data_IF_229347896236
#
_entry.id   IF_229347896236
#
_cell.length_a   1.000
_cell.length_b   1.000
_cell.length_c   1.000
_cell.angle_alpha   90.00
_cell.angle_beta   90.00
_cell.angle_gamma   90.00
#
_symmetry.space_group_name_H-M   'P 1'
#
loop_
_entity.id
_entity.type
_entity.pdbx_description
1 polymer ?
#
# COMPACT_ATOMS: atom_id res chain seq x y z
N UNK A 1 42.03 9.12 15.39
CA UNK A 1 40.45 9.02 15.74
C UNK A 1 40.59 8.29 14.46
N UNK A 2 40.00 6.53 15.25
CA UNK A 2 40.17 5.69 13.74
C UNK A 2 38.01 6.06 13.75
N UNK A 3 37.79 6.01 11.89
CA UNK A 3 36.69 6.06 11.64
C UNK A 3 35.89 5.04 11.92
N UNK A 4 35.12 4.77 13.10
CA UNK A 4 34.36 3.95 13.09
C UNK A 4 33.04 3.72 12.07
N UNK A 5 32.59 5.03 11.16
CA UNK A 5 31.81 4.93 9.84
C UNK A 5 32.24 4.58 9.24
N UNK A 6 33.85 4.51 8.90
CA UNK A 6 34.29 3.51 7.78
C UNK A 6 34.03 2.32 7.89
N UNK A 7 34.36 1.68 8.84
CA UNK A 7 34.47 0.38 9.44
C UNK A 7 33.35 -0.08 9.57
N UNK A 8 32.40 0.53 10.09
CA UNK A 8 30.52 0.04 9.59
C UNK A 8 30.56 0.04 8.20
N UNK A 9 30.18 1.21 7.06
CA UNK A 9 30.09 1.37 5.98
C UNK A 9 31.07 0.17 5.28
N UNK A 10 32.23 -0.35 5.39
CA UNK A 10 33.05 -1.06 5.03
C UNK A 10 32.30 -3.41 5.37
N UNK A 11 31.64 -3.08 6.69
CA UNK A 11 31.14 -4.18 7.29
C UNK A 11 29.73 -4.34 5.89
N UNK A 12 28.97 -3.38 6.31
CA UNK A 12 27.60 -3.96 5.62
C UNK A 12 27.88 -3.51 3.96
N UNK A 13 28.75 -2.72 3.67
CA UNK A 13 28.96 -2.89 1.37
C UNK A 13 29.63 -4.15 1.10
N UNK A 14 30.15 -4.87 2.31
CA UNK A 14 30.93 -6.22 1.74
C UNK A 14 29.85 -7.04 1.30
N UNK A 15 28.56 -6.83 1.82
CA UNK A 15 27.54 -8.45 2.21
C UNK A 15 26.70 -7.83 1.14
N UNK A 16 26.59 -7.07 0.81
CA UNK A 16 25.86 -5.94 -0.53
C UNK A 16 26.33 -6.45 -1.91
N UNK A 17 27.62 -6.24 -2.34
CA UNK A 17 28.55 -6.53 -3.08
C UNK A 17 28.71 -7.86 -3.55
N UNK A 18 28.63 -8.28 -2.53
CA UNK A 18 28.99 -10.34 -2.94
C UNK A 18 27.37 -10.48 -3.00
N UNK A 19 26.12 -10.15 -2.60
CA UNK A 19 25.05 -10.21 -3.29
C UNK A 19 24.53 -9.58 -4.93
N UNK A 20 25.31 -8.67 -4.73
CA UNK A 20 25.22 -8.15 -6.09
C UNK A 20 26.09 -8.91 -7.01
N UNK A 21 27.42 -9.60 -6.82
CA UNK A 21 27.76 -10.27 -7.67
C UNK A 21 26.74 -11.47 -7.62
N UNK A 22 26.59 -12.31 -6.70
CA UNK A 22 25.61 -13.66 -6.85
C UNK A 22 24.27 -13.63 -8.11
N UNK A 23 23.83 -12.66 -7.60
CA UNK A 23 22.43 -11.36 -8.79
C UNK A 23 23.03 -11.36 -10.35
N UNK A 24 24.28 -10.61 -10.56
CA UNK A 24 24.52 -10.85 -11.72
C UNK A 24 25.28 -11.40 -12.45
N UNK A 25 25.36 -12.99 -11.83
CA UNK A 25 25.62 -13.96 -12.35
C UNK A 25 24.26 -14.58 -12.63
N UNK A 26 23.22 -14.87 -12.01
CA UNK A 26 21.85 -15.02 -12.39
C UNK A 26 21.23 -14.48 -13.54
N UNK A 27 21.21 -12.67 -13.41
CA UNK A 27 21.20 -11.95 -14.62
C UNK A 27 21.98 -12.52 -15.69
N UNK A 28 23.02 -13.14 -16.20
CA UNK A 28 23.32 -13.51 -16.98
C UNK A 28 23.06 -15.22 -17.59
N UNK A 29 22.22 -15.91 -16.95
CA UNK A 29 22.02 -17.02 -16.50
C UNK A 29 20.41 -16.86 -17.55
N UNK A 30 19.62 -15.47 -16.97
CA UNK A 30 18.67 -14.82 -17.83
C UNK A 30 19.06 -14.30 -19.21
N UNK A 31 19.96 -13.68 -19.37
CA UNK A 31 20.13 -13.47 -21.01
C UNK A 31 20.71 -14.64 -21.64
N UNK A 32 21.25 -15.82 -20.75
CA UNK A 32 21.62 -17.01 -21.55
C UNK A 32 19.90 -17.76 -22.62
N UNK A 33 18.66 -17.85 -21.57
CA UNK A 33 17.38 -17.90 -22.12
C UNK A 33 16.66 -17.21 -23.18
N UNK A 34 17.39 -15.92 -23.36
CA UNK A 34 16.73 -14.79 -24.12
C UNK A 34 15.98 -15.57 -25.66
N UNK A 35 17.38 -16.51 -26.29
CA UNK A 35 17.09 -16.56 -27.38
C UNK A 35 15.65 -17.63 -27.43
N UNK A 36 15.75 -18.52 -26.37
CA UNK A 36 14.64 -19.72 -26.44
C UNK A 36 13.19 -19.03 -26.16
N UNK A 37 12.85 -17.86 -25.43
CA UNK A 37 12.24 -17.36 -24.87
C UNK A 37 11.60 -16.17 -26.17
N UNK A 38 12.39 -15.73 -26.95
CA UNK A 38 11.86 -15.38 -28.01
C UNK A 38 11.32 -15.91 -29.54
N UNK A 39 11.65 -17.31 -29.09
CA UNK A 39 10.88 -17.73 -30.07
C UNK A 39 9.65 -18.35 -29.77
N UNK A 40 9.12 -18.41 -28.69
CA UNK A 40 7.86 -18.90 -27.98
C UNK A 40 6.70 -17.78 -28.56
N UNK A 41 5.42 -18.77 -28.72
CA UNK A 41 4.57 -17.43 -28.97
C UNK A 41 3.57 -16.96 -27.80
N UNK A 42 3.01 -16.12 -27.77
CA UNK A 42 2.08 -15.37 -27.00
C UNK A 42 1.72 -16.75 -25.92
N UNK A 43 1.12 -17.35 -26.50
CA UNK A 43 0.12 -18.95 -26.10
C UNK A 43 1.15 -20.17 -25.66
N UNK A 44 2.17 -19.94 -25.82
CA UNK A 44 3.37 -21.01 -25.60
C UNK A 44 4.04 -20.20 -24.08
N UNK A 45 3.91 -19.13 -24.29
CA UNK A 45 3.97 -18.74 -22.76
C UNK A 45 3.43 -18.70 -21.67
N UNK A 46 2.41 -18.19 -22.18
CA UNK A 46 0.73 -18.61 -21.22
C UNK A 46 1.09 -20.21 -20.75
N UNK A 47 1.03 -21.10 -21.41
CA UNK A 47 1.24 -22.51 -21.30
C UNK A 47 2.27 -22.77 -20.40
N UNK A 48 3.84 -22.27 -20.74
CA UNK A 48 4.89 -21.91 -19.60
C UNK A 48 4.17 -21.97 -18.33
N UNK A 49 3.61 -20.42 -18.34
CA UNK A 49 3.41 -19.88 -17.22
C UNK A 49 2.83 -20.94 -16.03
N UNK A 50 1.72 -21.69 -16.43
CA UNK A 50 0.59 -22.13 -16.00
C UNK A 50 1.42 -23.91 -15.17
N UNK A 51 2.61 -24.18 -16.38
CA UNK A 51 3.13 -24.94 -16.12
C UNK A 51 4.21 -24.71 -14.52
N UNK A 52 4.17 -23.60 -14.28
CA UNK A 52 4.94 -22.90 -13.18
C UNK A 52 4.15 -22.63 -12.13
N UNK A 53 3.27 -22.18 -12.32
CA UNK A 53 1.97 -22.03 -11.50
C UNK A 53 1.69 -23.72 -10.69
N UNK A 54 1.47 -24.45 -11.31
CA UNK A 54 1.22 -25.93 -11.03
C UNK A 54 2.13 -26.46 -10.37
N UNK A 55 3.40 -26.57 -10.70
CA UNK A 55 4.45 -26.72 -9.40
C UNK A 55 4.82 -25.98 -8.56
N UNK A 56 4.57 -24.75 -8.53
CA UNK A 56 4.18 -24.40 -7.10
C UNK A 56 3.65 -24.20 -6.10
N UNK A 57 1.81 -24.89 -6.50
CA UNK A 57 1.06 -25.17 -6.24
C UNK A 57 1.13 -26.72 -5.49
N UNK A 58 2.06 -27.27 -6.01
CA UNK A 58 2.69 -28.88 -5.60
C UNK A 58 3.96 -28.72 -4.93
N UNK A 59 4.21 -27.47 -4.42
CA UNK A 59 5.39 -27.57 -3.09
C UNK A 59 6.52 -26.90 -3.24
N UNK A 60 6.75 -26.32 -4.96
CA UNK A 60 8.26 -26.38 -5.35
C UNK A 60 8.25 -24.28 -5.20
N UNK A 61 9.45 -24.69 -4.41
CA UNK A 61 9.86 -22.97 -4.32
C UNK A 61 9.94 -21.79 -5.64
N UNK A 62 9.42 -20.50 -5.44
CA UNK A 62 9.01 -19.55 -6.16
C UNK A 62 10.04 -19.09 -6.63
N UNK A 63 11.36 -19.20 -5.61
CA UNK A 63 12.83 -18.95 -5.79
C UNK A 63 13.71 -19.80 -7.64
N UNK A 64 12.73 -20.60 -7.17
CA UNK A 64 13.09 -21.76 -8.50
C UNK A 64 13.26 -21.53 -10.00
N UNK A 65 12.63 -20.50 -9.82
CA UNK A 65 11.72 -19.98 -11.39
C UNK A 65 11.73 -18.90 -11.59
N UNK A 66 12.85 -18.14 -10.85
CA UNK A 66 13.30 -16.67 -10.97
C UNK A 66 14.20 -16.62 -12.51
N UNK A 67 14.85 -17.51 -13.02
CA UNK A 67 15.78 -17.48 -14.07
C UNK A 67 14.20 -17.02 -15.36
N UNK A 68 13.42 -17.79 -15.43
CA UNK A 68 12.22 -18.55 -16.40
C UNK A 68 11.29 -17.67 -16.22
N UNK A 69 11.09 -16.95 -15.01
CA UNK A 69 10.09 -15.92 -14.55
C UNK A 69 10.14 -14.56 -15.30
N UNK A 70 11.65 -14.22 -14.86
CA UNK A 70 12.32 -12.89 -15.30
C UNK A 70 12.72 -12.82 -16.62
N UNK A 71 12.96 -14.06 -17.66
CA UNK A 71 12.97 -13.81 -18.97
C UNK A 71 11.64 -13.74 -19.74
N UNK A 72 10.65 -14.91 -19.14
CA UNK A 72 9.33 -14.48 -20.00
C UNK A 72 8.86 -13.02 -19.64
N UNK A 73 9.41 -12.43 -18.52
CA UNK A 73 9.08 -10.68 -18.65
C UNK A 73 9.49 -9.20 -19.33
N UNK A 74 10.53 -10.24 -19.36
CA UNK A 74 11.37 -9.07 -20.08
C UNK A 74 11.09 -9.87 -21.79
N UNK A 75 11.09 -10.97 -21.86
CA UNK A 75 10.24 -10.49 -23.60
C UNK A 75 8.68 -9.93 -23.40
N UNK A 76 7.73 -10.46 -22.15
CA UNK A 76 6.79 -9.73 -22.66
C UNK A 76 6.70 -8.02 -22.73
N UNK A 77 7.78 -7.79 -22.04
CA UNK A 77 7.61 -6.07 -22.05
C UNK A 77 8.73 -5.67 -23.12
N UNK A 78 9.62 -6.03 -23.92
CA UNK A 78 9.57 -6.05 -25.32
C UNK A 78 8.72 -6.25 -26.27
N UNK A 79 8.10 -7.11 -26.04
CA UNK A 79 6.98 -7.60 -27.32
C UNK A 79 5.79 -6.24 -26.94
N UNK A 80 4.96 -5.91 -25.88
CA UNK A 80 4.20 -4.91 -25.64
C UNK A 80 4.78 -3.47 -25.83
N UNK A 81 5.96 -3.19 -24.97
CA UNK A 81 6.33 -1.95 -24.68
C UNK A 81 7.47 -1.39 -25.38
N UNK A 82 7.70 -2.45 -26.16
CA UNK A 82 8.89 -1.98 -26.80
C UNK A 82 10.40 -2.00 -26.38
N UNK A 83 10.75 -2.16 -24.52
CA UNK A 83 11.23 -1.95 -23.61
C UNK A 83 11.98 -3.29 -23.13
N UNK A 84 13.38 -3.65 -23.16
CA UNK A 84 13.73 -4.84 -22.68
C UNK A 84 14.82 -4.44 -21.24
N UNK A 85 14.24 -5.23 -20.66
CA UNK A 85 15.09 -5.33 -19.36
C UNK A 85 16.56 -4.77 -19.28
N UNK A 86 17.23 -3.98 -18.54
CA UNK A 86 19.30 -4.24 -18.85
C UNK A 86 19.34 -5.29 -17.42
N UNK A 87 20.34 -5.53 -17.33
CA UNK A 87 21.15 -6.46 -16.19
C UNK A 87 20.63 -5.87 -15.40
N UNK A 88 21.19 -4.67 -14.87
CA UNK A 88 21.17 -3.86 -13.58
C UNK A 88 19.64 -4.14 -13.01
N UNK A 89 18.68 -4.08 -14.28
CA UNK A 89 17.66 -3.99 -13.86
C UNK A 89 16.79 -5.76 -13.01
N UNK A 90 17.30 -6.30 -13.88
CA UNK A 90 17.20 -7.66 -13.31
C UNK A 90 17.50 -8.10 -11.87
N UNK A 91 19.00 -6.92 -11.81
CA UNK A 91 19.14 -6.99 -9.91
C UNK A 91 18.25 -6.51 -9.34
N UNK A 92 17.75 -5.25 -10.13
CA UNK A 92 17.11 -4.43 -8.81
C UNK A 92 15.30 -5.21 -8.47
N UNK A 93 14.68 -6.20 -9.85
CA UNK A 93 14.11 -7.18 -9.49
C UNK A 93 14.22 -8.35 -8.45
N UNK A 94 15.47 -8.99 -8.61
CA UNK A 94 15.84 -9.94 -7.82
C UNK A 94 16.14 -9.39 -5.90
N UNK A 95 16.24 -8.30 -5.95
CA UNK A 95 16.22 -7.15 -4.63
C UNK A 95 15.12 -7.05 -4.10
N UNK A 96 14.01 -6.77 -4.89
CA UNK A 96 12.70 -6.41 -4.67
C UNK A 96 11.91 -8.03 -3.81
N UNK A 97 12.39 -8.97 -4.98
CA UNK A 97 11.84 -10.29 -4.59
C UNK A 97 12.22 -10.85 -3.31
N UNK A 98 13.55 -10.47 -3.19
CA UNK A 98 14.04 -10.62 -1.61
C UNK A 98 13.68 -10.17 -0.50
N UNK A 99 12.93 -9.02 -0.65
CA UNK A 99 12.40 -7.77 0.19
C UNK A 99 13.58 -6.79 0.63
N UNK A 100 14.46 -6.98 0.00
CA UNK A 100 15.30 -5.41 -0.42
C UNK A 100 14.78 -4.17 -0.73
N UNK A 101 15.72 -3.01 -0.27
CA UNK A 101 15.23 -1.88 -0.62
C UNK A 101 16.46 -1.84 -1.84
N UNK A 102 15.42 -1.27 -3.24
CA UNK A 102 16.28 -1.42 -4.22
C UNK A 102 16.29 0.26 -4.62
N UNK A 103 17.48 0.66 -4.39
CA UNK A 103 17.90 2.02 -4.76
C UNK A 103 18.20 2.48 -6.31
N UNK A 104 17.53 3.18 -6.95
CA UNK A 104 17.54 3.20 -8.41
C UNK A 104 17.38 4.79 -8.53
N UNK A 105 17.79 5.55 -9.61
CA UNK A 105 18.15 6.79 -9.93
C UNK A 105 16.96 7.51 -10.87
N UNK A 106 16.26 8.73 -10.99
CA UNK A 106 15.51 8.98 -11.72
C UNK A 106 15.48 8.85 -12.98
N UNK A 107 14.78 8.16 -13.91
CA UNK A 107 15.17 7.71 -15.45
C UNK A 107 15.57 6.35 -15.31
N UNK A 108 16.28 5.88 -14.51
CA UNK A 108 16.66 4.46 -14.24
C UNK A 108 15.45 2.95 -14.84
N UNK A 109 13.89 3.30 -15.09
CA UNK A 109 13.02 2.35 -15.30
C UNK A 109 12.62 1.61 -13.79
N UNK A 110 12.85 2.22 -12.52
CA UNK A 110 12.37 1.86 -11.50
C UNK A 110 10.42 1.10 -11.74
N UNK A 111 9.88 1.93 -12.64
CA UNK A 111 8.47 1.09 -12.81
C UNK A 111 8.81 0.04 -13.58
N UNK A 112 9.30 -0.26 -14.38
CA UNK A 112 9.93 -1.34 -15.60
C UNK A 112 10.46 -2.54 -14.49
N UNK A 113 11.35 -2.15 -13.30
CA UNK A 113 11.74 -3.17 -12.74
C UNK A 113 10.81 -4.02 -11.96
N UNK A 114 9.83 -2.98 -11.39
CA UNK A 114 8.77 -3.53 -10.05
C UNK A 114 7.96 -4.49 -10.99
N UNK A 115 8.02 -4.88 -12.32
CA UNK A 115 7.42 -5.95 -13.03
C UNK A 115 8.09 -7.68 -12.81
N UNK A 116 8.76 -7.38 -12.27
CA UNK A 116 10.06 -8.37 -12.67
C UNK A 116 9.56 -9.32 -11.45
N UNK A 117 9.50 -8.71 -10.12
CA UNK A 117 9.65 -9.51 -8.88
C UNK A 117 7.59 -9.17 -8.45
N UNK A 118 6.56 -8.26 -9.00
CA UNK A 118 5.32 -8.69 -9.08
C UNK A 118 4.77 -9.75 -9.92
N UNK A 119 5.33 -10.28 -11.16
CA UNK A 119 5.11 -11.88 -11.90
C UNK A 119 5.84 -12.83 -11.24
N UNK A 120 6.78 -12.37 -10.79
CA UNK A 120 6.76 -14.23 -10.07
C UNK A 120 6.14 -14.00 -8.74
N UNK A 121 5.93 -12.96 -8.04
CA UNK A 121 5.23 -13.36 -6.65
C UNK A 121 4.20 -13.56 -7.18
N UNK A 122 3.23 -13.12 -8.43
CA UNK A 122 1.65 -13.76 -8.64
C UNK A 122 1.41 -14.70 -9.05
N UNK A 123 2.72 -16.21 -8.94
CA UNK A 123 2.48 -17.09 -9.44
C UNK A 123 2.03 -18.21 -8.39
N UNK A 124 1.75 -17.25 -7.80
CA UNK A 124 1.06 -17.79 -5.82
C UNK A 124 -0.40 -18.05 -5.79
N UNK A 125 -0.88 -17.41 -6.85
CA UNK A 125 -2.29 -16.51 -7.08
C UNK A 125 -2.56 -15.96 -5.78
N UNK A 126 -1.96 -15.58 -4.98
CA UNK A 126 -2.59 -15.14 -3.78
C UNK A 126 -1.98 -13.59 -3.58
N UNK A 127 -1.74 -12.83 -4.93
CA UNK A 127 -1.94 -11.74 -4.96
C UNK A 127 -0.87 -10.91 -5.10
N UNK A 128 -0.77 -9.95 -6.25
CA UNK A 128 0.57 -8.66 -5.29
C UNK A 128 0.22 -7.17 -5.71
N UNK A 129 0.38 -6.65 -4.44
CA UNK A 129 0.06 -4.37 -3.58
C UNK A 129 1.17 -4.57 -4.58
N UNK A 130 1.08 -3.44 -5.73
CA UNK A 130 2.16 -2.12 -5.81
C UNK A 130 1.44 -1.11 -5.32
N UNK A 131 1.84 -0.22 -4.27
CA UNK A 131 1.74 0.86 -3.69
C UNK A 131 2.67 2.41 -3.97
N UNK A 132 1.23 3.39 -4.66
CA UNK A 132 2.44 4.44 -5.10
C UNK A 132 1.93 5.70 -3.76
N UNK A 133 2.32 6.54 -4.10
CA UNK A 133 2.07 7.45 -3.54
C UNK A 133 0.95 8.45 -3.78
N UNK A 134 0.55 8.03 -4.69
CA UNK A 134 -1.15 9.11 -5.70
C UNK A 134 -1.73 8.70 -6.75
N UNK A 135 -3.02 8.68 -6.71
CA UNK A 135 -3.87 8.31 -7.52
C UNK A 135 -3.48 8.03 -9.60
N UNK A 136 -2.75 9.24 -9.49
CA UNK A 136 -2.21 9.61 -11.05
C UNK A 136 -1.13 8.45 -10.81
N UNK A 137 -0.30 8.29 -10.22
CA UNK A 137 0.98 7.23 -10.68
C UNK A 137 0.33 5.69 -10.42
N UNK A 138 -0.54 5.56 -9.50
CA UNK A 138 -1.41 4.44 -9.51
C UNK A 138 -2.13 3.77 -11.51
N UNK A 139 -3.19 4.88 -11.47
CA UNK A 139 -3.38 4.65 -13.04
C UNK A 139 -2.43 4.42 -13.64
N UNK A 140 -1.49 5.10 -13.75
CA UNK A 140 -0.70 5.44 -15.14
C UNK A 140 -0.03 4.15 -15.22
N UNK A 141 0.49 3.61 -13.80
CA UNK A 141 1.54 2.67 -13.83
C UNK A 141 0.69 0.94 -14.00
N UNK A 142 -0.87 1.04 -13.86
CA UNK A 142 -1.44 -0.40 -13.47
C UNK A 142 -1.90 -0.03 -15.30
N UNK A 143 -2.37 0.59 -16.18
CA UNK A 143 -2.36 0.97 -17.23
C UNK A 143 -0.92 0.99 -18.30
N UNK A 144 0.26 1.15 -17.66
CA UNK A 144 1.36 1.24 -18.76
C UNK A 144 1.86 -0.13 -18.57
N UNK A 145 2.06 -0.47 -17.04
CA UNK A 145 2.51 -2.04 -17.04
C UNK A 145 1.90 -2.88 -16.99
N UNK A 146 0.21 -2.73 -16.79
CA UNK A 146 -0.91 -4.01 -17.35
C UNK A 146 -0.44 -4.20 -17.88
N UNK A 147 -0.49 -3.89 -19.30
CA UNK A 147 -0.25 -4.03 -20.56
C UNK A 147 1.11 -5.66 -20.62
N UNK A 148 2.22 -5.48 -20.32
CA UNK A 148 2.81 -6.83 -19.64
C UNK A 148 2.32 -7.80 -19.45
N UNK A 149 1.56 -7.32 -17.78
CA UNK A 149 1.06 -8.88 -16.95
C UNK A 149 -0.32 -9.54 -18.30
N UNK A 150 -1.21 -8.39 -19.11
CA UNK A 150 -1.94 -8.70 -19.39
C UNK A 150 -1.64 -10.18 -20.71
N UNK A 151 -0.75 -9.68 -21.22
CA UNK A 151 0.03 -9.97 -22.27
C UNK A 151 -0.20 -11.65 -21.72
N UNK A 152 1.03 -11.75 -20.63
CA UNK A 152 1.25 -12.96 -19.87
C UNK A 152 -0.26 -13.86 -19.20
N UNK A 153 -1.23 -13.18 -19.87
CA UNK A 153 -2.65 -13.75 -19.05
C UNK A 153 -3.18 -13.51 -17.75
N UNK A 154 -2.37 -12.32 -16.80
CA UNK A 154 -2.40 -12.25 -16.04
C UNK A 154 -3.85 -10.95 -15.67
N UNK A 155 -4.26 -10.56 -14.77
CA UNK A 155 -5.74 -9.79 -14.32
C UNK A 155 -4.76 -8.56 -13.37
N UNK A 156 -5.01 -7.20 -13.82
CA UNK A 156 -4.56 -5.78 -13.19
C UNK A 156 -5.50 -5.13 -12.91
N UNK A 157 -5.65 -4.80 -11.35
CA UNK A 157 -6.71 -3.88 -11.03
C UNK A 157 -5.94 -2.32 -10.25
N UNK A 158 -6.74 -1.86 -10.35
CA UNK A 158 -6.60 -0.32 -9.73
C UNK A 158 -7.21 -0.08 -8.88
N UNK A 159 -6.89 0.44 -7.42
CA UNK A 159 -7.53 1.09 -6.58
C UNK A 159 -6.74 2.81 -6.32
N UNK A 160 -8.50 3.71 -6.89
CA UNK A 160 -7.69 5.03 -6.61
C UNK A 160 -9.34 5.47 -6.10
N UNK A 161 -9.37 6.88 -5.35
CA UNK A 161 -10.33 7.50 -4.44
C UNK A 161 -11.68 7.51 -5.50
N UNK A 162 -11.87 7.18 -6.64
CA UNK A 162 -13.33 6.67 -7.50
C UNK A 162 -13.61 5.74 -7.57
N UNK A 163 -13.12 4.42 -6.75
CA UNK A 163 -13.25 3.31 -6.85
C UNK A 163 -14.21 2.73 -5.64
N UNK A 164 -15.70 2.72 -5.58
CA UNK A 164 -16.33 2.89 -4.19
C UNK A 164 -17.13 1.70 -4.45
N UNK A 165 -17.18 1.52 -2.98
CA UNK A 165 -18.55 -0.32 -3.00
C UNK A 165 -17.45 -1.01 -2.69
N UNK A 166 -18.18 -2.08 -1.65
CA UNK A 166 -17.61 -3.34 -1.35
C UNK A 166 -17.19 -3.94 -2.56
N UNK A 167 -17.70 -4.80 -3.82
CA UNK A 167 -17.96 -5.46 -4.80
C UNK A 167 -17.05 -4.74 -5.75
N UNK A 168 -16.62 -3.56 -6.13
CA UNK A 168 -15.85 -2.92 -7.08
C UNK A 168 -14.70 -2.75 -6.45
N UNK A 169 -14.30 -2.79 -5.22
CA UNK A 169 -13.22 -2.94 -4.72
C UNK A 169 -12.73 -4.27 -4.52
N UNK A 170 -13.76 -5.04 -3.97
CA UNK A 170 -13.18 -6.41 -4.03
C UNK A 170 -12.94 -7.14 -5.43
N UNK A 171 -13.67 -6.62 -7.12
CA UNK A 171 -13.15 -7.02 -7.95
C UNK A 171 -11.86 -6.37 -8.18
N UNK A 172 -11.05 -5.65 -7.66
CA UNK A 172 -9.83 -5.01 -7.85
C UNK A 172 -8.95 -5.79 -6.84
N UNK A 173 -9.27 -6.17 -5.93
CA UNK A 173 -8.20 -6.92 -4.87
C UNK A 173 -8.03 -8.45 -5.48
N UNK A 174 -8.96 -8.82 -6.11
CA UNK A 174 -8.95 -10.30 -6.68
C UNK A 174 -8.15 -10.24 -7.86
N UNK A 175 -7.94 -9.27 -8.53
CA UNK A 175 -6.96 -9.37 -9.53
C UNK A 175 -5.47 -9.88 -9.06
N UNK A 176 -4.67 -10.53 -10.25
CA UNK A 176 -3.26 -11.24 -9.92
C UNK A 176 -2.79 -9.84 -9.21
N UNK A 177 -2.19 -9.05 -9.64
CA UNK A 177 -1.45 -7.40 -9.59
C UNK A 177 -2.68 -6.39 -9.03
N UNK A 178 -2.71 -6.20 -7.82
CA UNK A 178 -3.30 -4.65 -7.68
C UNK A 178 -2.84 -3.54 -7.58
N UNK A 179 -2.65 -2.25 -8.29
CA UNK A 179 -1.99 -1.00 -8.24
C UNK A 179 -2.92 -0.17 -6.79
N UNK A 180 -2.11 0.20 -6.07
CA UNK A 180 -3.20 1.56 -5.74
C UNK A 180 -2.36 2.67 -4.92
N UNK A 181 -2.85 3.71 -4.01
CA UNK A 181 -2.05 4.21 -2.79
C UNK A 181 -1.80 3.59 -1.45
N UNK A 182 -0.94 3.55 -1.07
CA UNK A 182 -0.77 3.67 0.44
C UNK A 182 -2.45 4.33 1.32
N UNK A 183 -3.01 5.04 0.95
CA UNK A 183 -4.01 5.70 1.67
C UNK A 183 -5.17 4.45 1.76
N UNK A 184 -5.02 4.20 0.12
CA UNK A 184 -6.34 3.46 -0.35
C UNK A 184 -6.26 1.86 0.30
N UNK A 185 -5.04 1.43 0.28
CA UNK A 185 -4.54 0.08 0.77
C UNK A 185 -4.63 0.50 2.68
N UNK A 186 -4.44 1.34 3.59
CA UNK A 186 -4.51 1.47 4.60
C UNK A 186 -6.01 1.74 5.22
N UNK A 187 -6.51 2.34 4.57
CA UNK A 187 -7.88 2.60 4.35
C UNK A 187 -8.89 1.54 4.66
N UNK A 188 -8.63 0.48 3.80
CA UNK A 188 -9.39 -0.66 3.05
C UNK A 188 -8.97 -1.44 4.28
N UNK A 189 -7.71 -1.66 4.78
CA UNK A 189 -6.98 -2.67 5.92
C UNK A 189 -7.89 -2.32 7.24
N UNK A 190 -8.05 -0.57 7.70
CA UNK A 190 -8.97 -0.26 8.44
C UNK A 190 -10.41 -0.42 8.66
N UNK A 191 -10.69 -0.34 7.91
CA UNK A 191 -12.34 -1.30 7.12
C UNK A 191 -12.44 -2.18 7.50
N UNK A 192 -11.76 -2.87 6.93
CA UNK A 192 -11.87 -4.56 6.84
C UNK A 192 -11.88 -4.88 8.42
N UNK A 193 -11.15 -4.59 9.07
CA UNK A 193 -10.79 -5.06 11.04
C UNK A 193 -12.04 -4.18 11.31
N UNK A 194 -12.68 -3.50 10.75
CA UNK A 194 -14.05 -2.78 11.62
C UNK A 194 -15.01 -3.51 11.09
N UNK A 195 -15.24 -4.75 9.57
CA UNK A 195 -16.45 -5.37 9.43
C UNK A 195 -16.30 -6.88 10.26
N UNK A 196 -17.77 -6.70 10.39
CA UNK A 196 -18.64 -8.19 11.08
C UNK A 196 -18.62 -9.24 10.27
N UNK A 197 -18.75 -9.08 9.07
CA UNK A 197 -19.24 -9.90 8.16
C UNK A 197 -17.53 -10.10 7.52
N UNK A 198 -17.46 -11.52 7.56
CA UNK A 198 -15.96 -11.79 6.60
C UNK A 198 -16.17 -11.55 5.18
N UNK A 199 -17.54 -11.39 4.42
CA UNK A 199 -17.74 -11.55 3.37
C UNK A 199 -18.16 -10.13 2.66
N UNK A 200 -17.66 -9.25 3.15
CA UNK A 200 -17.78 -7.43 3.50
C UNK A 200 -16.09 -6.84 3.28
N UNK A 201 -15.49 -7.97 3.79
CA UNK A 201 -14.16 -7.35 3.90
C UNK A 201 -13.73 -7.75 2.51
N UNK A 202 -12.68 -6.49 1.76
CA UNK A 202 -12.26 -6.23 0.33
C UNK A 202 -10.84 -6.79 0.19
N UNK A 203 -10.32 -6.57 1.28
CA UNK A 203 -8.95 -7.31 1.32
C UNK A 203 -8.37 -8.72 1.07
N UNK A 204 -7.79 -9.52 0.56
CA UNK A 204 -7.09 -10.77 0.42
C UNK A 204 -6.36 -11.24 2.08
N UNK A 205 -5.71 -12.18 2.00
CA UNK A 205 -4.54 -12.34 2.88
C UNK A 205 -3.40 -10.92 1.74
N UNK A 206 -2.43 -10.92 3.04
CA UNK A 206 -1.11 -9.78 2.59
C UNK A 206 -0.12 -10.81 2.19
N UNK A 207 0.47 -10.94 0.70
CA UNK A 207 0.95 -12.12 0.02
C UNK A 207 2.42 -11.21 0.07
N UNK A 208 2.38 -10.55 -1.06
CA UNK A 208 3.83 -9.77 -1.64
C UNK A 208 3.06 -8.35 -1.84
N UNK A 209 3.74 -7.22 -1.44
CA UNK A 209 4.26 -5.99 -2.04
C UNK A 209 4.81 -4.66 -2.00
N UNK A 210 4.93 -4.26 -3.49
CA UNK A 210 6.05 -3.72 -3.96
C UNK A 210 5.91 -1.61 -3.15
N UNK A 211 6.31 -1.38 -2.87
CA UNK A 211 6.21 -0.14 -1.97
C UNK A 211 7.48 0.92 -3.11
N UNK A 212 6.40 1.81 -4.44
CA UNK A 212 7.44 2.99 -5.13
C UNK A 212 7.96 4.08 -4.05
N UNK A 213 8.51 4.90 -4.38
CA UNK A 213 8.88 6.02 -3.66
C UNK A 213 8.12 6.09 -2.27
N UNK A 214 9.56 4.92 -1.48
CA UNK A 214 9.25 4.20 -0.22
C UNK A 214 9.48 5.27 0.81
N UNK A 215 10.42 6.35 0.35
CA UNK A 215 10.90 7.70 0.79
C UNK A 215 9.82 8.85 1.26
N UNK A 216 9.36 8.90 0.86
CA UNK A 216 7.76 9.72 0.99
C UNK A 216 6.73 8.54 1.82
N UNK A 217 6.58 7.68 1.43
CA UNK A 217 5.53 6.79 1.90
C UNK A 217 5.99 6.34 3.46
N UNK A 218 7.04 5.94 3.74
CA UNK A 218 7.56 4.97 4.76
C UNK A 218 8.21 6.44 5.52
N UNK A 219 9.02 7.64 5.59
CA UNK A 219 9.69 8.57 6.61
C UNK A 219 8.69 9.94 6.40
N UNK A 220 8.87 10.19 5.27
CA UNK A 220 7.87 11.49 5.06
C UNK A 220 6.34 11.78 5.42
N UNK A 221 6.04 10.81 5.37
CA UNK A 221 3.93 10.69 5.49
C UNK A 221 4.06 9.67 6.88
N UNK A 222 5.27 9.14 7.44
CA UNK A 222 5.06 7.90 8.67
C UNK A 222 4.49 8.44 9.51
N UNK A 223 4.49 9.91 9.86
CA UNK A 223 3.29 9.84 11.09
C UNK A 223 2.00 10.75 11.08
N UNK A 224 1.45 10.94 9.22
CA UNK A 224 0.18 11.12 9.50
C UNK A 224 -0.58 10.05 9.97
N UNK A 225 -1.75 10.43 10.74
CA UNK A 225 -2.05 8.82 11.04
C UNK A 225 -3.66 8.68 9.99
N UNK A 226 -3.88 7.92 9.79
CA UNK A 226 -4.85 7.36 8.86
C UNK A 226 -6.25 7.22 10.04
N UNK A 227 -7.17 7.90 10.06
CA UNK A 227 -8.13 7.94 10.86
C UNK A 227 -9.30 7.91 9.93
N UNK A 228 -10.20 6.91 10.65
CA UNK A 228 -11.45 6.39 10.22
C UNK A 228 -12.82 7.28 10.78
N UNK A 229 -13.34 7.86 11.10
CA UNK A 229 -14.35 8.36 11.73
C UNK A 229 -15.57 7.92 10.82
N UNK A 230 -16.65 7.44 11.87
CA UNK A 230 -18.30 7.84 11.17
C UNK A 230 -18.87 8.85 11.43
N UNK A 231 -19.87 9.07 10.56
CA UNK A 231 -21.23 10.24 10.41
C UNK A 231 -21.46 9.96 11.98
N UNK A 232 -21.08 10.79 12.77
CA UNK A 232 -21.52 11.23 14.14
C UNK A 232 -23.13 12.29 13.54
N UNK A 233 -23.64 11.86 14.10
CA UNK A 233 -25.46 12.70 14.32
C UNK A 233 -25.09 14.10 14.32
N UNK A 234 -24.92 14.80 12.97
CA UNK A 234 -24.94 16.29 13.21
C UNK A 234 -25.69 17.13 14.63
N UNK A 235 -24.57 17.39 15.56
CA UNK A 235 -24.82 18.07 16.62
C UNK A 235 -24.76 19.43 16.71
N UNK A 236 -24.64 20.12 15.44
CA UNK A 236 -24.45 21.67 15.53
C UNK A 236 -25.68 21.95 16.49
N UNK A 237 -26.70 21.70 15.91
CA UNK A 237 -28.24 21.97 16.56
C UNK A 237 -28.49 22.48 18.05
N UNK A 238 -27.92 21.10 18.77
CA UNK A 238 -27.42 20.65 19.93
C UNK A 238 -26.13 22.00 20.89
N UNK A 239 -25.82 21.86 20.33
CA UNK A 239 -24.30 22.47 20.02
C UNK A 239 -24.55 24.03 20.56
N UNK A 240 -25.39 24.59 19.07
CA UNK A 240 -25.89 25.79 19.41
C UNK A 240 -26.99 26.21 20.28
N UNK A 241 -27.36 25.01 20.59
CA UNK A 241 -28.80 25.56 21.79
C UNK A 241 -27.81 25.52 23.29
N UNK A 242 -27.01 24.50 23.40
CA UNK A 242 -26.25 24.49 25.04
C UNK A 242 -25.03 26.31 24.50
N UNK A 243 -24.83 26.29 23.67
CA UNK A 243 -23.74 27.78 23.55
C UNK A 243 -24.51 28.96 23.86
N UNK A 244 -25.66 28.64 23.95
CA UNK A 244 -26.67 30.06 24.31
C UNK A 244 -26.82 29.93 25.77
N UNK A 245 -26.32 29.02 26.17
CA UNK A 245 -26.37 29.66 27.92
C UNK A 245 -25.34 29.93 28.44
N UNK A 246 -24.45 30.03 28.27
CA UNK A 246 -23.01 30.91 28.07
C UNK A 246 -22.65 32.28 28.83
N UNK A 247 -23.97 32.70 28.11
CA UNK A 247 -24.16 34.18 28.35
C UNK A 247 -24.81 34.55 30.12
N UNK A 248 -25.16 33.48 30.90
CA UNK A 248 -26.68 33.51 31.81
C UNK A 248 -25.19 33.01 32.87
N UNK A 249 -23.87 32.70 32.96
CA UNK A 249 -22.86 32.34 33.65
C UNK A 249 -22.09 33.20 34.28
N UNK A 250 -21.96 33.10 35.67
CA UNK A 250 -21.48 34.01 36.24
C UNK A 250 -19.61 33.82 36.11
N UNK A 251 -18.42 34.22 36.61
CA UNK A 251 -17.29 33.87 36.44
C UNK A 251 -16.88 33.00 37.88
N UNK A 252 -17.60 33.24 38.80
CA UNK A 252 -17.83 32.43 39.68
C UNK A 252 -18.15 30.41 39.43
N UNK A 253 -18.75 30.52 38.10
CA UNK A 253 -19.58 29.31 37.56
C UNK A 253 -18.76 28.32 36.88
N UNK A 254 -17.06 28.69 36.12
CA UNK A 254 -16.21 28.15 35.75
C UNK A 254 -14.90 28.38 36.28
N UNK A 255 -14.09 27.66 35.92
CA UNK A 255 -12.78 27.90 36.28
C UNK A 255 -11.93 28.01 34.96
N UNK A 256 -11.08 28.64 34.11
CA UNK A 256 -10.21 28.66 32.78
C UNK A 256 -8.84 28.78 33.45
N UNK A 257 -8.26 27.01 32.74
CA UNK A 257 -7.00 27.12 32.52
C UNK A 257 -6.48 27.59 31.35
N UNK A 258 -5.34 28.82 31.03
CA UNK A 258 -5.02 29.08 30.17
C UNK A 258 -4.01 28.55 29.18
N UNK A 259 -3.21 27.88 30.10
CA UNK A 259 -1.79 26.78 29.74
C UNK A 259 -2.44 25.70 29.17
N UNK A 260 -3.72 25.02 29.51
CA UNK A 260 -3.76 23.87 29.16
C UNK A 260 -5.11 24.29 28.15
N UNK A 261 -5.33 25.57 27.90
CA UNK A 261 -6.87 25.50 27.58
C UNK A 261 -8.48 25.52 27.23
N UNK A 262 -8.35 25.30 28.40
CA UNK A 262 -9.22 24.59 29.57
C UNK A 262 -10.63 25.42 30.14
N UNK A 263 -11.69 24.66 29.96
CA UNK A 263 -12.67 25.55 30.87
C UNK A 263 -13.67 24.41 31.20
N UNK A 264 -13.86 24.59 32.58
CA UNK A 264 -14.47 23.38 33.23
C UNK A 264 -15.47 24.36 34.01
N UNK A 265 -16.47 23.60 34.40
CA UNK A 265 -17.33 24.22 34.99
C UNK A 265 -17.13 23.49 36.42
N UNK A 266 -17.76 25.03 37.47
CA UNK A 266 -17.62 24.37 38.78
C UNK A 266 -18.90 23.41 39.43
N UNK A 267 -18.99 23.37 40.57
CA UNK A 267 -19.90 21.91 40.79
C UNK A 267 -21.64 23.14 40.86
N UNK A 268 -21.58 24.25 41.34
CA UNK A 268 -22.06 25.50 41.20
C UNK A 268 -22.41 25.85 40.16
N UNK A 269 -21.74 26.08 39.01
CA UNK A 269 -21.82 26.03 37.33
C UNK A 269 -22.57 24.84 37.18
N UNK A 270 -22.47 23.97 37.20
CA UNK A 270 -22.67 22.69 36.56
C UNK A 270 -24.33 22.62 37.42
N UNK A 271 -24.85 23.05 38.45
CA UNK A 271 -25.87 23.00 39.10
C UNK A 271 -27.09 24.33 38.21
N UNK A 272 -26.12 25.08 38.36
CA UNK A 272 -26.91 26.68 37.95
C UNK A 272 -26.87 26.27 36.05
N UNK A 273 -26.00 25.44 35.34
CA UNK A 273 -26.23 25.59 34.02
C UNK A 273 -27.59 24.30 33.53
N UNK A 274 -27.24 23.13 34.41
CA UNK A 274 -28.64 22.07 34.09
C UNK A 274 -29.90 23.12 34.73
N UNK A 275 -30.04 23.42 35.45
CA UNK A 275 -31.21 24.14 35.63
C UNK A 275 -31.86 25.38 34.43
N UNK A 276 -30.97 26.11 33.97
CA UNK A 276 -31.07 27.02 32.48
C UNK A 276 -31.10 26.16 31.70
N UNK A 277 -30.61 24.48 31.50
CA UNK A 277 -30.88 23.75 30.09
C UNK A 277 -32.29 23.06 30.03
N UNK A 278 -32.72 22.84 31.33
CA UNK A 278 -34.16 22.52 31.95
C UNK A 278 -35.08 23.77 31.21
N UNK A 279 -34.97 24.77 32.33
CA UNK A 279 -36.00 25.93 31.71
C UNK A 279 -36.34 26.22 30.70
N UNK A 280 -35.22 26.20 29.69
CA UNK A 280 -35.38 26.08 28.30
C UNK A 280 -35.57 24.97 27.43
N UNK A 281 -35.96 23.86 28.20
CA UNK A 281 -36.67 22.68 27.16
C UNK A 281 -35.51 22.53 26.45
N UNK A 282 -34.30 21.98 26.41
CA UNK A 282 -32.55 21.92 25.65
C UNK A 282 -32.74 20.01 26.09
N UNK A 283 -32.54 20.27 27.57
CA UNK A 283 -32.57 18.54 27.80
C UNK A 283 -33.73 18.61 29.05
N UNK A 284 -34.37 17.33 28.53
CA UNK A 284 -35.93 17.02 29.08
C UNK A 284 -36.04 16.11 30.33
N UNK A 285 -34.65 15.31 31.04
CA UNK A 285 -34.63 14.59 32.20
C UNK A 285 -32.94 13.76 31.92
N UNK A 286 -32.29 14.03 33.35
CA UNK A 286 -31.50 13.28 33.13
C UNK A 286 -29.98 14.34 34.02
N UNK A 287 -29.26 14.01 34.72
CA UNK A 287 -28.10 14.83 35.26
C UNK A 287 -27.02 14.95 33.62
N UNK A 288 -26.46 15.67 33.91
CA UNK A 288 -25.41 16.25 32.67
C UNK A 288 -23.74 15.12 32.59
N UNK A 289 -24.33 14.01 33.48
CA UNK A 289 -23.12 12.79 33.22
C UNK A 289 -24.13 12.06 33.68
#
# INVERSE_FOLDING_TARGET
>A
MFNLNSIVNSLFSGNDKKKIGEFSKIAKDIDALEAEFEKKTQEDLIIYIDKIKAKIKDGASIDEFILEAFAIVREAAKRTLGQRHFNVQLIGGMILHNGGIAEMKTGEGKTLVSTLAAFLNSLTDEGVHIVTVNDYLARRDSEWMGNVFKYLGLTVGCLTNDVTGVEERQKQYNCDITYGTNNEFGFDYLRDNLRVLKNRMVQRSHNFCIVDEVDSILIDESRTPLVISGAIEDKTTLYNSVNKIIPFLDPEDYEIDEKAKTATLTDKGNDKAEKILKEKNIITEGTLY
#
